data_IF_049490824611
#
_entry.id   IF_049490824611
#
_cell.length_a   1.000
_cell.length_b   1.000
_cell.length_c   1.000
_cell.angle_alpha   90.00
_cell.angle_beta   90.00
_cell.angle_gamma   90.00
#
_symmetry.space_group_name_H-M   'P 1'
#
loop_
_entity.id
_entity.type
_entity.pdbx_description
1 polymer ?
#
# COMPACT_ATOMS: atom_id res chain seq x y z
N UNK A 1 0.68 -21.82 31.29
CA UNK A 1 1.40 -21.32 29.94
C UNK A 1 -0.03 -20.85 29.24
N UNK A 2 -0.41 -19.82 29.20
CA UNK A 2 -1.49 -19.13 27.95
C UNK A 2 -0.67 -18.72 26.96
N UNK A 3 -1.02 -19.34 25.99
CA UNK A 3 -1.36 -19.42 24.60
C UNK A 3 -1.92 -18.10 23.97
N UNK A 4 -1.61 -16.99 23.83
CA UNK A 4 -2.25 -15.70 23.25
C UNK A 4 -2.08 -15.76 21.80
N UNK A 5 -3.14 -16.66 21.41
CA UNK A 5 -4.36 -16.80 19.99
C UNK A 5 -4.58 -15.48 19.46
N UNK A 6 -3.81 -14.03 19.49
CA UNK A 6 -4.23 -12.96 19.00
C UNK A 6 -4.38 -12.95 18.07
N UNK A 7 -5.37 -13.24 17.30
CA UNK A 7 -5.54 -12.78 15.69
C UNK A 7 -4.77 -12.81 14.28
N UNK A 8 -4.93 -13.44 13.67
CA UNK A 8 -4.42 -13.00 12.36
C UNK A 8 -4.81 -11.75 11.39
N UNK A 9 -5.39 -10.92 12.26
CA UNK A 9 -5.98 -9.41 11.77
C UNK A 9 -5.41 -8.62 12.49
N UNK A 10 -4.51 -8.78 13.66
CA UNK A 10 -3.92 -7.77 14.68
C UNK A 10 -2.42 -7.38 14.28
N UNK A 11 -2.00 -8.56 13.86
CA UNK A 11 -0.30 -8.18 13.53
C UNK A 11 0.40 -6.80 12.97
N UNK A 12 1.22 -6.33 14.32
CA UNK A 12 1.43 -4.48 13.56
C UNK A 12 3.05 -4.52 14.34
N UNK A 13 3.89 -3.99 13.08
CA UNK A 13 5.21 -3.25 13.76
C UNK A 13 5.47 -2.15 14.20
N UNK A 14 5.96 -1.71 14.82
CA UNK A 14 6.25 0.18 15.15
C UNK A 14 7.86 0.02 14.29
N UNK A 15 7.77 1.10 13.41
CA UNK A 15 9.13 2.00 13.07
C UNK A 15 9.32 3.28 13.50
N UNK A 16 10.34 3.73 13.81
CA UNK A 16 10.81 5.01 14.32
C UNK A 16 11.52 5.66 13.35
N UNK A 17 11.59 6.97 13.21
CA UNK A 17 12.54 7.57 12.35
C UNK A 17 13.47 8.45 13.39
N UNK A 18 14.57 7.65 13.61
CA UNK A 18 15.36 8.33 14.42
C UNK A 18 15.87 9.92 14.31
N UNK A 19 15.52 10.42 12.84
CA UNK A 19 16.09 12.16 12.70
C UNK A 19 14.80 12.68 13.49
N UNK A 20 13.45 12.31 13.50
CA UNK A 20 12.41 13.12 13.73
C UNK A 20 11.44 12.85 15.34
N UNK A 21 12.36 11.31 15.34
CA UNK A 21 11.16 11.08 16.55
C UNK A 21 9.70 10.26 16.32
N UNK A 22 9.32 10.26 14.95
CA UNK A 22 7.85 9.89 14.55
C UNK A 22 8.04 8.47 14.26
N UNK A 23 7.06 7.70 15.19
CA UNK A 23 6.34 6.43 14.86
C UNK A 23 5.13 6.24 14.32
N UNK A 24 5.39 5.02 13.37
CA UNK A 24 4.40 4.83 12.76
C UNK A 24 4.30 3.33 12.82
N UNK A 25 3.08 2.67 12.82
CA UNK A 25 2.83 1.54 13.13
C UNK A 25 2.27 0.68 11.14
N UNK A 26 3.25 -0.25 10.58
CA UNK A 26 2.42 -0.74 9.74
C UNK A 26 2.20 -2.44 10.13
N UNK A 27 0.98 -2.37 9.50
CA UNK A 27 0.33 -3.64 9.38
C UNK A 27 0.74 -4.82 8.32
N UNK A 28 1.16 -5.95 9.38
CA UNK A 28 1.71 -7.24 8.69
C UNK A 28 0.45 -7.78 7.73
N UNK A 29 0.27 -7.92 5.96
CA UNK A 29 -0.36 -8.55 5.58
C UNK A 29 -1.32 -7.40 5.08
N UNK A 30 -2.73 -7.62 4.67
CA UNK A 30 -3.71 -7.09 3.69
C UNK A 30 -4.30 -5.46 4.58
N UNK A 31 -4.05 -4.73 3.26
CA UNK A 31 -4.02 -3.05 3.56
C UNK A 31 -5.69 -3.10 3.11
N UNK A 32 -6.70 -2.91 3.38
CA UNK A 32 -7.83 -2.15 3.72
C UNK A 32 -7.86 -1.04 2.86
N UNK A 33 -7.05 -0.27 3.18
CA UNK A 33 -7.14 1.25 3.64
C UNK A 33 -6.69 1.84 1.48
N UNK A 34 -5.29 0.79 1.16
CA UNK A 34 -4.80 1.04 0.37
C UNK A 34 -5.23 -0.03 -0.61
N UNK A 35 -6.18 -0.88 -0.11
CA UNK A 35 -7.10 -1.17 -0.96
C UNK A 35 -8.49 -0.42 -1.77
N UNK A 36 -9.19 0.02 -0.76
CA UNK A 36 -10.25 0.94 -1.40
C UNK A 36 -9.87 2.14 -1.61
N UNK A 37 -8.63 2.93 -0.80
CA UNK A 37 -8.39 4.36 -1.12
C UNK A 37 -6.98 4.76 -1.99
N UNK A 38 -6.51 4.00 -2.61
CA UNK A 38 -5.40 3.86 -3.53
C UNK A 38 -6.17 4.63 -4.78
N UNK A 39 -7.37 4.09 -5.83
CA UNK A 39 -7.94 4.80 -6.29
C UNK A 39 -8.70 6.59 -5.97
N UNK A 40 -8.23 6.67 -5.00
CA UNK A 40 -8.92 8.24 -4.81
C UNK A 40 -7.40 9.16 -5.07
N UNK A 41 -7.05 9.27 -6.15
CA UNK A 41 -5.95 9.78 -6.70
C UNK A 41 -4.82 9.63 -6.37
N UNK A 42 -4.60 8.30 -5.73
CA UNK A 42 -3.20 7.82 -4.96
C UNK A 42 -2.97 8.75 -3.66
N UNK A 43 -3.79 8.88 -3.17
CA UNK A 43 -3.85 10.12 -1.71
C UNK A 43 -3.31 9.01 -0.93
N UNK A 44 -3.59 7.91 -0.28
CA UNK A 44 -3.15 7.19 1.13
C UNK A 44 -1.61 6.91 0.32
N UNK A 45 -1.12 6.91 -0.61
CA UNK A 45 0.34 5.70 -1.51
C UNK A 45 1.52 7.01 -1.12
N UNK A 46 0.72 8.63 -1.16
CA UNK A 46 1.81 9.50 -1.03
C UNK A 46 1.62 10.01 0.57
N UNK A 47 0.97 9.62 1.14
CA UNK A 47 0.57 9.85 2.80
C UNK A 47 1.87 8.41 3.53
N UNK A 48 2.03 7.61 2.87
CA UNK A 48 3.04 6.76 3.16
C UNK A 48 4.31 6.69 2.22
N UNK A 49 4.32 7.43 1.63
CA UNK A 49 6.03 8.29 0.87
C UNK A 49 5.90 7.06 -0.35
N UNK A 50 4.99 6.43 -0.74
CA UNK A 50 4.64 5.51 -1.90
C UNK A 50 4.59 6.45 -3.33
N UNK A 51 5.34 7.37 -3.61
CA UNK A 51 5.38 8.33 -4.52
C UNK A 51 5.23 8.24 -5.64
N UNK A 52 6.17 7.19 -6.36
CA UNK A 52 5.60 6.43 -7.47
C UNK A 52 4.60 5.63 -8.22
N UNK A 53 4.05 4.91 -7.14
CA UNK A 53 2.70 4.57 -7.03
C UNK A 53 1.74 5.59 -7.13
N UNK A 54 1.41 7.06 -6.28
CA UNK A 54 0.79 7.97 -6.09
C UNK A 54 0.39 8.48 -7.57
N UNK A 55 1.62 8.75 -7.98
CA UNK A 55 2.05 9.18 -9.22
C UNK A 55 1.44 8.14 -10.56
N UNK A 56 1.50 7.19 -10.36
CA UNK A 56 0.92 6.05 -10.97
C UNK A 56 -1.19 5.93 -10.86
N UNK A 57 -1.13 6.30 -9.38
CA UNK A 57 -2.47 6.52 -9.86
C UNK A 57 -3.36 7.99 -10.32
N UNK A 58 -2.80 8.85 -9.82
CA UNK A 58 -2.82 10.31 -10.71
C UNK A 58 -2.63 10.02 -12.07
N UNK A 59 -1.49 9.59 -13.04
CA UNK A 59 -1.80 9.28 -14.40
C UNK A 59 -2.71 8.29 -14.57
N UNK A 60 -2.75 7.77 -13.76
CA UNK A 60 -4.45 6.45 -13.98
C UNK A 60 -5.65 7.58 -14.66
N UNK A 61 -5.96 8.50 -13.60
CA UNK A 61 -6.66 8.87 -13.14
C UNK A 61 -7.04 10.16 -14.19
N UNK A 62 -5.92 10.87 -14.49
CA UNK A 62 -6.01 11.70 -15.97
C UNK A 62 -6.05 10.69 -17.05
N UNK A 63 -6.09 9.71 -17.40
CA UNK A 63 -6.18 9.11 -18.44
C UNK A 63 -7.16 8.23 -18.03
N UNK A 64 -8.47 7.81 -17.44
CA UNK A 64 -9.52 8.08 -16.64
C UNK A 64 -10.49 9.18 -16.95
N UNK A 65 -10.25 10.21 -16.95
CA UNK A 65 -10.67 11.39 -17.49
C UNK A 65 -10.76 11.79 -18.85
N UNK A 66 -10.10 11.71 -19.30
CA UNK A 66 -9.86 12.40 -20.92
C UNK A 66 -9.75 11.82 -21.83
N UNK A 67 -9.49 9.83 -21.71
CA UNK A 67 -9.84 9.09 -22.52
C UNK A 67 -10.98 8.45 -23.15
N UNK A 68 -12.20 8.50 -22.36
CA UNK A 68 -13.38 8.09 -22.88
C UNK A 68 -14.37 9.32 -23.34
N UNK A 69 -13.60 10.50 -23.07
CA UNK A 69 -14.80 11.63 -24.16
C UNK A 69 -14.11 11.70 -25.27
N UNK A 70 -12.95 11.09 -25.78
CA UNK A 70 -12.37 11.35 -27.09
C UNK A 70 -12.73 9.84 -27.73
N UNK A 71 -13.61 8.77 -27.62
CA UNK A 71 -13.68 8.18 -27.74
C UNK A 71 -15.35 8.25 -29.18
N UNK A 72 -15.02 8.02 -30.05
CA UNK A 72 -16.03 7.74 -31.62
C UNK A 72 -17.48 7.60 -31.48
N UNK A 73 -17.64 6.37 -30.22
CA UNK A 73 -18.68 5.76 -29.96
C UNK A 73 -18.68 5.28 -28.94
N UNK A 74 -20.47 5.17 -28.10
CA UNK A 74 -20.32 4.88 -26.84
C UNK A 74 -20.14 3.17 -26.23
N UNK A 75 -19.64 2.57 -27.41
CA UNK A 75 -19.55 1.11 -27.35
C UNK A 75 -17.98 1.45 -27.19
N UNK A 76 -17.03 1.63 -27.76
CA UNK A 76 -16.05 2.30 -27.55
C UNK A 76 -15.30 2.82 -26.04
N UNK A 77 -16.20 3.84 -25.73
CA UNK A 77 -16.49 4.54 -24.56
C UNK A 77 -16.41 3.82 -23.40
N UNK A 78 -17.64 2.87 -23.03
CA UNK A 78 -18.20 1.83 -22.44
C UNK A 78 -17.21 0.79 -22.47
N UNK A 79 -16.11 0.23 -23.28
CA UNK A 79 -15.43 -0.67 -23.61
C UNK A 79 -13.87 0.19 -22.71
N UNK A 80 -13.35 0.94 -22.77
CA UNK A 80 -12.28 1.89 -22.39
C UNK A 80 -12.26 1.92 -20.89
N UNK A 81 -14.04 2.53 -20.52
CA UNK A 81 -13.92 2.81 -19.23
C UNK A 81 -13.99 1.09 -18.56
N UNK A 82 -14.60 0.01 -19.16
CA UNK A 82 -13.98 -1.38 -18.06
C UNK A 82 -12.85 -1.85 -17.90
N UNK A 83 -12.24 -1.32 -19.13
CA UNK A 83 -10.53 -1.96 -19.23
C UNK A 83 -9.75 -1.27 -18.15
N UNK A 84 -10.50 -0.03 -18.11
CA UNK A 84 -9.56 1.26 -16.49
C UNK A 84 -9.57 0.87 -15.98
N UNK A 85 -10.57 0.13 -15.91
CA UNK A 85 -11.45 -0.69 -14.13
C UNK A 85 -10.81 -1.75 -13.48
N UNK A 86 -10.71 -2.76 -14.57
CA UNK A 86 -10.09 -3.23 -14.40
C UNK A 86 -8.38 -3.26 -14.43
N UNK A 87 -7.94 -2.21 -14.37
CA UNK A 87 -6.44 -1.94 -14.21
C UNK A 87 -6.62 -1.40 -12.80
N UNK A 88 -7.69 -0.85 -12.39
CA UNK A 88 -7.92 -0.07 -10.88
C UNK A 88 -7.79 -1.19 -9.88
N UNK A 89 -8.73 -2.29 -10.40
CA UNK A 89 -8.89 -3.22 -9.38
C UNK A 89 -8.09 -4.14 -9.20
N UNK A 90 -7.17 -4.51 -10.35
CA UNK A 90 -5.79 -4.96 -10.36
C UNK A 90 -5.00 -4.62 -9.44
N UNK A 91 -4.61 -3.28 -9.55
CA UNK A 91 -3.83 -2.90 -9.08
C UNK A 91 -3.79 -2.11 -7.02
N UNK A 92 -5.26 -1.84 -7.22
CA UNK A 92 -6.10 -2.09 -5.98
C UNK A 92 -5.78 -3.67 -5.07
N UNK A 93 -6.02 -4.02 -5.98
CA UNK A 93 -5.96 -5.85 -4.98
C UNK A 93 -4.52 -5.70 -4.87
N UNK A 94 -3.50 -5.65 -5.92
CA UNK A 94 -1.94 -5.59 -5.30
C UNK A 94 -1.64 -4.82 -4.21
N UNK A 95 -1.72 -3.48 -4.57
CA UNK A 95 -1.41 -3.02 -3.25
C UNK A 95 -1.89 -3.16 -1.80
N UNK A 96 -3.20 -3.70 -2.14
CA UNK A 96 -3.93 -4.32 -0.97
C UNK A 96 -2.83 -5.42 -0.40
N UNK A 97 -2.39 -6.29 -1.05
CA UNK A 97 -1.28 -7.16 -0.68
C UNK A 97 -0.11 -6.80 -0.08
N UNK A 98 0.54 -6.08 -1.05
CA UNK A 98 1.88 -5.33 -1.48
C UNK A 98 2.22 -4.16 -0.56
N UNK A 99 1.22 -3.26 -0.33
CA UNK A 99 1.37 -2.12 -0.36
C UNK A 99 1.97 -1.96 1.35
N UNK A 100 1.97 -2.88 2.40
CA UNK A 100 2.31 -2.51 3.77
C UNK A 100 3.77 -2.96 3.72
N UNK A 101 4.07 -4.07 3.31
CA UNK A 101 5.75 -4.21 2.43
C UNK A 101 6.02 -3.02 2.30
N UNK A 102 5.69 -2.86 0.94
CA UNK A 102 6.27 -1.05 0.44
C UNK A 102 6.79 -0.06 1.41
N UNK A 103 5.67 -0.25 2.28
CA UNK A 103 5.80 0.91 3.47
C UNK A 103 6.77 0.43 4.14
N UNK A 104 6.78 -0.53 4.92
CA UNK A 104 8.49 -0.94 5.69
C UNK A 104 9.18 -0.86 4.82
N UNK A 105 9.51 -1.22 3.70
CA UNK A 105 10.80 -1.53 3.08
C UNK A 105 11.51 0.25 2.74
N UNK A 106 10.48 0.80 2.35
CA UNK A 106 10.54 2.68 2.26
C UNK A 106 11.06 3.09 3.21
N UNK A 107 10.33 2.80 4.40
CA UNK A 107 10.85 3.25 5.75
C UNK A 107 11.91 3.06 5.86
N UNK A 108 12.41 2.12 6.09
CA UNK A 108 14.01 1.00 6.15
C UNK A 108 15.00 1.81 5.05
N UNK A 109 14.41 2.12 3.60
CA UNK A 109 15.57 2.55 2.80
C UNK A 109 15.82 4.11 3.52
N UNK A 110 14.72 4.64 3.90
CA UNK A 110 14.87 6.42 4.64
C UNK A 110 15.29 6.03 6.17
N UNK A 111 16.38 4.88 6.59
CA UNK A 111 16.89 5.31 7.54
C UNK A 111 15.99 4.91 9.11
N UNK A 112 14.45 4.48 8.87
CA UNK A 112 14.07 3.73 9.87
C UNK A 112 13.89 2.64 10.40
N UNK A 113 14.10 2.27 11.66
CA UNK A 113 14.30 1.59 12.29
C UNK A 113 12.76 0.99 12.97
N UNK A 114 13.18 -0.62 13.57
CA UNK A 114 11.84 -1.51 14.35
C UNK A 114 12.07 -0.90 15.40
N UNK A 115 10.88 -0.43 15.85
CA UNK A 115 11.13 -0.32 17.69
C UNK A 115 11.54 -2.16 18.15
N UNK A 116 11.96 -1.81 19.39
CA UNK A 116 12.10 -3.32 20.02
C UNK A 116 11.29 -3.85 20.79
N UNK A 117 9.98 -3.28 21.06
CA UNK A 117 8.74 -3.70 21.77
C UNK A 117 8.66 -5.12 21.46
N UNK A 118 8.68 -5.89 20.64
CA UNK A 118 8.29 -7.42 20.28
C UNK A 118 9.05 -7.79 19.04
N UNK A 119 10.25 -8.69 19.55
CA UNK A 119 11.11 -8.96 18.40
C UNK A 119 10.70 -10.50 18.04
N UNK A 120 9.95 -11.04 18.18
CA UNK A 120 9.06 -12.19 17.65
C UNK A 120 8.09 -11.68 16.26
N UNK A 121 7.46 -10.97 16.70
CA UNK A 121 6.22 -9.67 15.40
C UNK A 121 7.75 -9.10 14.67
N UNK A 122 8.25 -8.79 14.54
CA UNK A 122 9.53 -8.25 13.70
C UNK A 122 10.34 -9.36 13.36
N UNK A 123 9.95 -10.11 13.61
CA UNK A 123 11.12 -11.58 12.91
C UNK A 123 10.04 -11.86 11.80
N UNK A 124 8.97 -12.22 12.60
CA UNK A 124 7.44 -12.70 11.85
C UNK A 124 7.15 -11.74 10.09
N UNK A 125 7.09 -10.20 10.51
CA UNK A 125 6.98 -9.14 9.14
C UNK A 125 8.37 -9.23 8.70
N UNK A 126 9.35 -9.66 9.02
CA UNK A 126 10.73 -9.50 8.26
C UNK A 126 10.69 -10.70 7.47
N UNK A 127 10.18 -11.89 8.07
CA UNK A 127 10.48 -13.12 7.00
C UNK A 127 9.29 -13.49 5.78
N UNK A 128 7.36 -12.66 6.59
CA UNK A 128 6.88 -12.39 5.56
C UNK A 128 6.94 -11.24 4.24
N UNK A 129 7.99 -10.24 4.52
CA UNK A 129 8.61 -9.32 3.41
C UNK A 129 9.91 -9.50 3.05
N UNK A 130 10.54 -10.83 3.19
CA UNK A 130 11.34 -10.44 2.88
C UNK A 130 12.72 -9.72 3.10
N UNK A 131 12.76 -9.09 4.51
CA UNK A 131 13.17 -8.37 4.74
C UNK A 131 14.91 -9.07 5.41
N UNK A 132 15.95 -8.67 5.12
CA UNK A 132 16.99 -9.31 5.45
C UNK A 132 18.23 -8.79 6.41
N UNK A 133 17.84 -7.66 6.63
CA UNK A 133 18.53 -6.76 7.84
C UNK A 133 18.41 -6.95 9.09
#
# INVERSE_FOLDING_TARGET
MKSNNKKGNKMKVKMTNPHTGEIKEVKVGWSWTLFLFSSFLGLPLFLRKLYVWGGLFLVLWVVFIVTPPLMPTEEDEFTIILLINLIFISLQTWLGIKGNEMTAKNYLENGWKFVQDDQTTINCAKEKWGINI
#
